data_IF_597126127611
#
_entry.id   IF_597126127611
#
_cell.length_a   1.000
_cell.length_b   1.000
_cell.length_c   1.000
_cell.angle_alpha   90.00
_cell.angle_beta   90.00
_cell.angle_gamma   90.00
#
_symmetry.space_group_name_H-M   'P 1'
#
loop_
_entity.id
_entity.type
_entity.pdbx_description
1 polymer ?
#
# COMPACT_ATOMS: atom_id res chain seq x y z
N UNK A 1 75.96 36.08 17.87
CA UNK A 1 76.55 34.86 18.48
C UNK A 1 74.89 33.67 18.36
N UNK A 2 75.04 32.96 17.56
CA UNK A 2 74.37 31.57 17.31
C UNK A 2 73.84 31.00 19.26
N UNK A 3 73.45 31.07 19.79
CA UNK A 3 73.18 29.60 20.29
C UNK A 3 71.61 29.04 20.57
N UNK A 4 71.71 27.64 19.84
CA UNK A 4 70.56 26.86 19.43
C UNK A 4 70.31 25.77 20.45
N UNK A 5 69.05 26.38 20.84
CA UNK A 5 68.66 25.45 21.93
C UNK A 5 67.05 24.60 21.46
N UNK A 6 67.13 23.34 22.28
CA UNK A 6 66.73 22.50 21.32
C UNK A 6 65.43 22.18 21.30
N UNK A 7 64.13 22.09 20.33
CA UNK A 7 63.03 22.41 20.00
C UNK A 7 62.34 21.74 21.29
N UNK A 8 61.55 21.74 22.01
CA UNK A 8 60.79 20.73 22.61
C UNK A 8 59.50 20.32 21.90
N UNK A 9 59.25 19.01 21.32
CA UNK A 9 57.95 18.80 20.98
C UNK A 9 56.72 18.59 21.65
N UNK A 10 55.56 19.69 21.74
CA UNK A 10 54.42 19.71 21.75
C UNK A 10 54.19 18.35 22.24
N UNK A 11 53.88 17.69 23.33
CA UNK A 11 53.19 16.56 23.74
C UNK A 11 52.23 16.85 22.76
N UNK A 12 51.68 15.68 22.11
CA UNK A 12 50.11 14.91 21.13
C UNK A 12 49.14 15.05 22.40
N UNK A 13 48.46 16.42 22.44
CA UNK A 13 47.13 15.80 23.32
C UNK A 13 46.35 14.24 23.33
N UNK A 14 45.82 13.87 24.01
CA UNK A 14 45.37 12.34 23.78
C UNK A 14 44.20 12.48 22.88
N UNK A 15 44.67 11.96 21.42
CA UNK A 15 43.54 12.07 20.19
C UNK A 15 42.26 11.66 21.15
N UNK A 16 41.46 12.32 21.24
CA UNK A 16 39.58 11.91 21.80
C UNK A 16 39.58 10.66 20.62
N UNK A 17 39.52 9.46 21.29
CA UNK A 17 38.97 8.57 20.71
C UNK A 17 37.37 8.42 19.85
N UNK A 18 37.23 8.60 18.08
CA UNK A 18 35.99 8.62 17.73
C UNK A 18 35.42 7.62 18.10
N UNK A 19 33.96 8.11 18.60
CA UNK A 19 33.12 6.69 18.65
C UNK A 19 33.34 6.03 17.54
N UNK A 20 33.02 4.39 18.23
CA UNK A 20 33.35 3.56 17.53
C UNK A 20 31.97 2.95 16.80
N UNK A 21 31.29 3.23 16.98
CA UNK A 21 29.79 3.03 16.58
C UNK A 21 28.87 4.68 17.19
N UNK A 22 27.87 4.48 16.76
CA UNK A 22 26.87 6.08 16.84
C UNK A 22 26.22 6.13 18.29
N UNK A 23 25.99 6.46 19.36
CA UNK A 23 25.45 6.44 20.47
C UNK A 23 23.87 6.86 20.05
N UNK A 24 22.66 5.68 20.26
CA UNK A 24 21.02 5.92 20.26
C UNK A 24 21.04 6.14 21.51
N UNK A 25 19.76 7.28 21.80
CA UNK A 25 19.29 7.82 23.58
C UNK A 25 19.19 6.13 23.85
N UNK A 26 18.71 4.70 23.46
CA UNK A 26 18.41 3.97 24.24
C UNK A 26 19.64 3.15 24.34
N UNK A 27 20.60 3.06 23.85
CA UNK A 27 22.12 2.44 23.87
C UNK A 27 22.05 1.67 23.49
N UNK A 28 21.28 0.86 22.66
CA UNK A 28 20.73 -0.35 21.72
C UNK A 28 21.64 -0.87 21.64
N UNK A 29 22.45 0.19 20.12
CA UNK A 29 24.15 -0.30 19.12
C UNK A 29 24.96 -1.04 20.31
N UNK A 30 25.48 -0.05 21.54
CA UNK A 30 26.43 -0.82 22.71
C UNK A 30 25.94 -2.40 22.50
N UNK A 31 24.94 -2.83 22.11
CA UNK A 31 24.69 -4.71 22.71
C UNK A 31 25.25 -5.36 21.47
N UNK A 32 25.55 -4.51 20.22
CA UNK A 32 25.96 -4.93 18.88
C UNK A 32 27.53 -5.36 18.88
N UNK A 33 27.69 -6.88 18.69
CA UNK A 33 28.96 -7.64 18.54
C UNK A 33 30.09 -6.65 17.90
N UNK A 34 30.92 -5.63 18.23
CA UNK A 34 31.82 -4.94 17.24
C UNK A 34 32.63 -6.22 16.10
N UNK A 35 33.40 -7.00 16.85
CA UNK A 35 34.12 -8.10 15.88
C UNK A 35 33.43 -8.40 14.58
N UNK A 36 31.98 -8.90 14.83
CA UNK A 36 31.16 -9.30 14.12
C UNK A 36 30.66 -8.08 12.96
N UNK A 37 30.08 -6.79 13.31
CA UNK A 37 29.90 -6.21 12.29
C UNK A 37 30.91 -5.62 11.53
N UNK A 38 32.27 -5.86 11.87
CA UNK A 38 33.39 -5.46 10.99
C UNK A 38 33.55 -6.44 9.97
N UNK A 39 34.13 -7.50 10.63
CA UNK A 39 34.41 -9.11 9.85
C UNK A 39 33.29 -9.99 9.81
N UNK A 40 32.40 -9.74 9.54
CA UNK A 40 30.60 -10.63 9.77
C UNK A 40 31.10 -12.23 10.15
N UNK A 41 32.41 -12.26 10.93
CA UNK A 41 32.79 -13.46 12.00
C UNK A 41 33.38 -13.07 12.89
N UNK A 42 32.96 -14.22 13.91
CA UNK A 42 33.21 -13.39 15.34
C UNK A 42 33.90 -15.37 16.18
N UNK A 43 35.20 -14.82 16.50
CA UNK A 43 35.38 -15.90 16.88
C UNK A 43 35.27 -16.55 18.17
N UNK A 44 34.76 -15.41 18.87
CA UNK A 44 34.06 -16.21 20.45
C UNK A 44 32.95 -16.97 20.84
N UNK A 45 33.29 -18.08 21.23
CA UNK A 45 32.35 -19.45 21.49
C UNK A 45 31.15 -18.77 22.68
N UNK A 46 30.20 -18.24 22.59
CA UNK A 46 29.35 -18.10 23.32
C UNK A 46 29.09 -16.36 23.75
N UNK A 47 29.81 -15.36 22.68
CA UNK A 47 29.34 -14.03 22.62
C UNK A 47 28.40 -13.65 23.02
N UNK A 48 28.06 -12.82 24.06
CA UNK A 48 27.21 -12.14 24.64
C UNK A 48 26.27 -10.55 24.12
N UNK A 49 26.69 -10.73 22.62
CA UNK A 49 26.69 -9.40 22.16
C UNK A 49 25.96 -9.76 20.50
N UNK A 50 25.12 -8.84 20.31
CA UNK A 50 24.08 -9.07 19.21
C UNK A 50 24.80 -9.92 17.78
N UNK A 51 24.84 -10.58 17.12
CA UNK A 51 25.33 -11.20 15.47
C UNK A 51 24.37 -10.86 14.36
N UNK A 52 23.91 -9.69 14.60
CA UNK A 52 22.32 -9.96 12.80
C UNK A 52 23.34 -9.30 11.56
N UNK A 53 23.06 -10.24 11.01
CA UNK A 53 23.72 -10.06 9.73
C UNK A 53 22.77 -9.00 8.64
N UNK A 54 22.00 -8.70 9.10
CA UNK A 54 20.87 -7.67 8.74
C UNK A 54 21.44 -6.25 8.91
N UNK A 55 21.94 -5.93 10.16
CA UNK A 55 22.46 -4.89 10.41
C UNK A 55 23.14 -3.70 9.23
N UNK A 56 22.74 -2.76 9.33
CA UNK A 56 23.55 -1.84 8.40
C UNK A 56 25.00 -1.66 9.22
N UNK A 57 26.40 -1.84 8.60
CA UNK A 57 27.37 -1.36 9.04
C UNK A 57 27.57 0.12 8.94
N UNK A 58 27.06 0.75 8.00
CA UNK A 58 27.27 2.49 7.95
C UNK A 58 26.25 2.75 9.20
N UNK A 59 24.97 2.47 9.43
CA UNK A 59 24.31 3.09 10.43
C UNK A 59 24.80 3.06 11.56
N UNK A 60 25.32 1.95 11.67
CA UNK A 60 25.24 1.32 12.70
C UNK A 60 27.07 2.16 13.49
N UNK A 61 27.80 2.11 12.71
CA UNK A 61 29.08 2.81 12.87
C UNK A 61 29.16 4.80 12.94
N UNK A 62 27.92 5.56 12.35
CA UNK A 62 27.81 6.53 11.92
C UNK A 62 26.61 7.27 12.42
N UNK A 63 25.57 6.14 12.53
CA UNK A 63 24.07 7.03 12.81
C UNK A 63 23.66 7.89 11.09
N UNK A 64 24.33 7.17 10.00
CA UNK A 64 23.89 8.06 9.24
C UNK A 64 24.08 7.12 8.22
N UNK A 65 22.84 6.53 7.06
CA UNK A 65 23.18 5.24 5.97
C UNK A 65 22.97 6.27 4.62
N UNK A 66 23.53 6.43 3.57
CA UNK A 66 23.44 7.08 2.57
C UNK A 66 22.42 6.76 1.89
N UNK A 67 21.92 5.66 1.88
CA UNK A 67 20.29 5.38 1.46
C UNK A 67 19.26 5.36 2.44
N UNK A 68 19.45 5.79 3.63
CA UNK A 68 18.01 6.71 4.01
C UNK A 68 17.16 5.22 4.91
N UNK A 69 15.79 5.86 4.67
CA UNK A 69 15.02 4.88 4.44
C UNK A 69 14.47 3.46 3.18
N UNK A 70 15.77 3.90 1.96
CA UNK A 70 15.66 2.48 1.19
C UNK A 70 16.86 1.44 1.26
N UNK A 71 17.24 2.02 2.60
CA UNK A 71 18.35 0.82 2.48
C UNK A 71 17.67 -0.47 2.83
N UNK A 72 18.23 -1.59 2.27
CA UNK A 72 18.09 -2.54 2.32
C UNK A 72 18.38 -3.30 3.77
N UNK A 73 19.26 -2.68 4.64
CA UNK A 73 19.54 -3.37 5.96
C UNK A 73 18.88 -2.75 6.63
N UNK A 74 18.86 -3.42 8.10
CA UNK A 74 18.35 -2.62 9.03
C UNK A 74 19.07 -1.67 10.03
N UNK A 75 18.40 -0.28 9.91
CA UNK A 75 19.02 0.40 11.25
C UNK A 75 18.73 0.44 12.56
N UNK A 76 17.93 -0.43 12.98
CA UNK A 76 17.61 -0.80 14.51
C UNK A 76 17.88 -2.27 14.74
N UNK A 77 18.03 -2.26 16.11
CA UNK A 77 19.08 -3.21 16.71
C UNK A 77 17.55 -4.06 17.18
N UNK A 78 17.36 -5.67 16.93
CA UNK A 78 16.14 -6.41 17.39
C UNK A 78 16.98 -7.26 18.79
N UNK A 79 16.55 -6.92 20.08
CA UNK A 79 16.95 -7.53 20.97
C UNK A 79 16.45 -9.27 20.87
N UNK A 80 16.93 -10.60 20.92
CA UNK A 80 15.69 -11.42 21.25
C UNK A 80 15.42 -11.20 23.02
N UNK A 81 14.44 -11.98 22.98
CA UNK A 81 13.49 -12.30 24.35
C UNK A 81 14.09 -13.00 24.91
N UNK A 82 14.25 -12.92 26.49
CA UNK A 82 14.77 -13.97 27.40
C UNK A 82 14.48 -15.11 27.66
N UNK A 83 12.79 -14.94 27.25
CA UNK A 83 12.30 -16.03 27.82
C UNK A 83 11.63 -17.14 26.23
N UNK A 84 12.42 -16.99 25.12
CA UNK A 84 12.05 -17.75 24.02
C UNK A 84 12.60 -19.07 24.19
N UNK A 85 12.53 -20.49 24.21
CA UNK A 85 13.35 -21.32 24.32
C UNK A 85 13.68 -21.72 22.98
N UNK A 86 15.41 -21.97 22.80
CA UNK A 86 15.58 -22.08 21.11
C UNK A 86 15.55 -23.39 21.31
N UNK A 87 14.58 -23.09 19.61
CA UNK A 87 15.27 -24.63 19.25
C UNK A 87 16.06 -24.56 17.73
N UNK A 88 17.28 -25.44 18.40
CA UNK A 88 18.26 -24.97 16.90
C UNK A 88 17.50 -26.00 15.89
N UNK A 89 18.01 -24.80 14.22
CA UNK A 89 18.03 -25.96 13.38
C UNK A 89 19.44 -25.57 12.60
N UNK A 90 20.41 -25.95 12.18
CA UNK A 90 21.59 -26.48 11.68
C UNK A 90 21.88 -26.38 10.02
N UNK A 91 22.98 -25.60 9.73
CA UNK A 91 23.11 -25.10 8.29
C UNK A 91 23.50 -26.34 7.64
N UNK A 92 23.33 -26.17 6.41
CA UNK A 92 23.52 -26.77 4.77
C UNK A 92 23.13 -25.76 3.84
N UNK A 93 23.64 -25.40 2.68
CA UNK A 93 24.90 -25.60 1.82
C UNK A 93 24.63 -25.30 0.87
N UNK A 94 25.01 -24.29 -0.30
CA UNK A 94 25.11 -24.53 -1.89
C UNK A 94 24.21 -23.47 -2.48
N UNK A 95 23.64 -22.45 -3.40
CA UNK A 95 24.80 -22.25 -4.68
C UNK A 95 24.41 -20.87 -4.82
N UNK A 96 25.51 -20.00 -5.92
CA UNK A 96 24.41 -19.14 -6.56
C UNK A 96 24.04 -19.85 -7.75
N UNK A 97 23.42 -18.78 -8.05
CA UNK A 97 23.65 -18.80 -9.82
C UNK A 97 23.51 -17.19 -10.09
N UNK A 98 24.54 -16.61 -10.78
CA UNK A 98 25.07 -15.87 -11.89
C UNK A 98 23.78 -14.63 -12.51
N UNK A 99 24.45 -13.39 -12.74
CA UNK A 99 24.42 -12.26 -13.63
C UNK A 99 23.95 -12.79 -15.31
N UNK A 100 22.52 -13.05 -15.44
CA UNK A 100 22.46 -12.32 -16.96
C UNK A 100 21.80 -11.28 -17.55
N UNK A 101 22.30 -10.30 -18.72
CA UNK A 101 22.75 -9.12 -19.22
C UNK A 101 21.40 -8.37 -19.75
N UNK A 102 21.42 -6.55 -19.15
CA UNK A 102 19.80 -6.34 -19.66
C UNK A 102 20.36 -5.85 -21.28
N UNK A 103 19.27 -6.23 -21.93
CA UNK A 103 18.77 -5.14 -23.25
C UNK A 103 18.26 -3.95 -23.16
N UNK A 104 18.93 -3.35 -24.10
CA UNK A 104 18.81 -1.61 -24.06
C UNK A 104 17.06 -1.68 -24.86
N UNK A 105 16.34 -1.19 -24.39
CA UNK A 105 15.11 -0.93 -25.25
C UNK A 105 15.35 0.66 -25.58
N UNK A 106 14.96 0.68 -27.42
CA UNK A 106 14.46 2.42 -27.82
C UNK A 106 13.58 2.57 -28.04
N UNK A 107 13.34 4.04 -27.75
CA UNK A 107 12.12 4.94 -27.33
C UNK A 107 11.80 4.93 -29.18
N UNK A 108 10.12 4.84 -29.23
CA UNK A 108 9.33 5.35 -30.31
C UNK A 108 9.01 6.99 -30.20
N UNK A 109 9.05 7.33 -31.44
CA UNK A 109 8.82 9.07 -31.30
C UNK A 109 7.12 9.18 -31.62
N UNK A 110 6.54 10.27 -31.08
CA UNK A 110 5.17 11.06 -31.31
C UNK A 110 4.54 11.00 -33.27
N UNK A 111 3.72 11.01 -33.18
CA UNK A 111 2.71 11.33 -34.36
C UNK A 111 1.72 12.38 -34.05
N UNK A 112 1.18 13.61 -34.16
CA UNK A 112 0.02 14.36 -33.94
C UNK A 112 -1.19 13.23 -34.76
N UNK A 113 -2.25 13.75 -34.32
CA UNK A 113 -3.73 13.51 -35.31
C UNK A 113 -4.04 15.10 -35.99
N UNK A 114 -4.19 14.16 -36.78
CA UNK A 114 -5.41 15.52 -38.09
C UNK A 114 -6.86 14.89 -38.22
N UNK A 115 -7.49 15.93 -38.02
CA UNK A 115 -9.14 16.01 -37.49
C UNK A 115 -9.57 16.17 -39.06
N UNK A 116 -10.67 15.54 -39.46
CA UNK A 116 -11.51 15.70 -40.19
C UNK A 116 -13.79 15.37 -39.87
N UNK A 117 -13.66 16.36 -39.83
CA UNK A 117 -16.01 16.25 -39.65
C UNK A 117 -16.22 15.33 -41.08
N UNK A 118 -17.81 14.91 -40.66
CA UNK A 118 -18.80 15.68 -41.00
C UNK A 118 -20.26 14.79 -40.52
N UNK A 119 -21.13 15.07 -39.37
CA UNK A 119 -22.21 15.18 -39.66
C UNK A 119 -23.24 14.20 -39.98
N UNK A 120 -23.94 13.79 -39.24
CA UNK A 120 -26.03 14.00 -39.35
C UNK A 120 -26.34 13.46 -40.93
N UNK A 121 -27.25 12.13 -40.65
CA UNK A 121 -28.33 12.44 -40.18
C UNK A 121 -29.17 11.05 -40.57
N UNK A 122 -30.20 10.81 -39.41
CA UNK A 122 -30.84 9.51 -40.17
C UNK A 122 -31.71 9.52 -41.25
N UNK A 123 -32.22 8.56 -41.57
CA UNK A 123 -33.74 8.07 -41.56
C UNK A 123 -33.96 7.45 -42.73
N UNK A 124 -34.89 5.98 -42.99
CA UNK A 124 -36.21 5.53 -43.18
C UNK A 124 -35.54 5.26 -44.55
N UNK A 125 -36.51 4.00 -45.09
CA UNK A 125 -37.44 3.30 -44.69
C UNK A 125 -37.92 2.57 -46.21
N UNK A 126 -37.61 1.00 -46.42
CA UNK A 126 -38.47 -0.03 -47.33
C UNK A 126 -38.75 0.98 -48.64
N UNK A 127 -39.08 -0.15 -49.90
CA UNK A 127 -39.61 -0.92 -50.21
C UNK A 127 -39.24 -1.68 -51.76
N UNK A 128 -39.28 -3.10 -51.17
CA UNK A 128 -39.57 -4.09 -52.55
C UNK A 128 -40.30 -3.88 -53.72
N UNK A 129 -39.48 -4.04 -54.63
CA UNK A 129 -40.01 -4.77 -55.66
C UNK A 129 -39.13 -6.09 -56.63
N UNK A 130 -39.82 -7.44 -56.18
CA UNK A 130 -39.27 -8.24 -56.95
C UNK A 130 -40.09 -8.00 -58.76
N UNK A 131 -40.28 -9.73 -59.52
CA UNK A 131 -39.04 -9.82 -60.48
C UNK A 131 -39.37 -10.43 -61.45
N UNK A 132 -38.56 -11.10 -62.61
CA UNK A 132 -38.55 -11.56 -63.82
C UNK A 132 -37.48 -10.95 -64.98
N UNK A 133 -37.54 -12.33 -65.48
CA UNK A 133 -37.17 -13.48 -65.61
C UNK A 133 -36.42 -13.51 -67.10
N UNK A 134 -35.84 -14.58 -67.23
CA UNK A 134 -35.58 -15.55 -68.47
C UNK A 134 -34.31 -14.93 -69.33
N UNK A 135 -33.46 -15.38 -70.26
CA UNK A 135 -33.08 -16.57 -70.71
C UNK A 135 -31.43 -16.96 -71.17
N UNK A 136 -31.50 -18.16 -70.94
CA UNK A 136 -30.11 -19.01 -72.00
C UNK A 136 -28.91 -18.86 -71.55
N UNK A 137 -28.09 -19.54 -71.40
CA UNK A 137 -27.32 -20.44 -71.91
C UNK A 137 -25.69 -19.77 -72.55
N UNK A 138 -24.57 -20.31 -71.80
CA UNK A 138 -23.79 -21.25 -72.16
C UNK A 138 -22.99 -20.88 -73.41
N UNK A 139 -21.31 -20.78 -73.06
CA UNK A 139 -21.08 -21.29 -72.66
C UNK A 139 -19.65 -20.20 -73.14
N UNK A 140 -18.11 -20.86 -72.72
CA UNK A 140 -16.65 -20.01 -73.01
C UNK A 140 -16.18 -18.98 -72.27
N UNK A 141 -15.74 -18.89 -70.85
CA UNK A 141 -14.42 -19.21 -70.52
C UNK A 141 -14.20 -19.23 -69.11
N UNK A 142 -13.46 -20.63 -69.34
CA UNK A 142 -12.49 -21.51 -69.18
C UNK A 142 -11.25 -21.11 -68.93
N UNK A 143 -10.98 -19.60 -68.24
CA UNK A 143 -9.57 -19.79 -68.26
C UNK A 143 -9.26 -18.09 -67.72
N UNK A 144 -10.20 -17.85 -66.65
CA UNK A 144 -9.32 -16.66 -65.35
C UNK A 144 -10.05 -17.06 -64.35
N UNK A 145 -9.48 -18.76 -63.60
CA UNK A 145 -9.74 -19.26 -62.49
C UNK A 145 -8.50 -19.28 -61.28
N UNK A 146 -7.84 -18.32 -61.50
CA UNK A 146 -6.79 -18.57 -60.64
C UNK A 146 -6.45 -17.28 -60.41
N UNK A 147 -6.10 -17.05 -59.07
CA UNK A 147 -5.73 -15.69 -58.04
C UNK A 147 -6.89 -14.74 -57.83
N UNK A 148 -7.88 -15.24 -57.14
CA UNK A 148 -8.54 -14.87 -55.67
C UNK A 148 -9.13 -15.33 -55.10
N UNK A 149 -7.95 -16.12 -53.84
CA UNK A 149 -8.10 -16.49 -53.00
C UNK A 149 -6.57 -16.49 -51.99
N UNK A 150 -6.42 -14.94 -52.40
CA UNK A 150 -4.87 -14.98 -51.46
C UNK A 150 -5.47 -12.94 -50.47
N UNK A 151 -5.91 -13.43 -49.13
CA UNK A 151 -5.66 -12.24 -48.00
C UNK A 151 -7.74 -12.13 -47.85
N UNK A 152 -7.75 -12.99 -47.92
CA UNK A 152 -8.90 -13.00 -46.15
C UNK A 152 -7.56 -12.87 -45.32
N UNK A 153 -7.59 -11.85 -44.73
CA UNK A 153 -6.97 -11.70 -43.29
C UNK A 153 -7.25 -12.08 -42.22
N UNK A 154 -6.95 -13.05 -41.86
CA UNK A 154 -7.08 -14.19 -40.77
C UNK A 154 -7.94 -13.14 -39.96
N UNK A 155 -8.81 -12.86 -39.30
CA UNK A 155 -9.10 -12.33 -38.26
C UNK A 155 -8.67 -12.10 -37.07
N UNK A 156 -8.13 -11.77 -36.43
CA UNK A 156 -7.18 -11.27 -35.14
C UNK A 156 -8.12 -12.11 -34.28
N UNK A 157 -8.01 -13.04 -33.61
CA UNK A 157 -8.64 -13.52 -32.60
C UNK A 157 -8.65 -12.48 -31.37
N UNK A 158 -9.53 -12.10 -30.72
CA UNK A 158 -9.43 -10.93 -29.56
C UNK A 158 -9.08 -11.79 -28.15
N UNK A 159 -9.22 -13.39 -28.37
CA UNK A 159 -9.08 -14.11 -27.08
C UNK A 159 -7.97 -15.20 -27.23
N UNK A 160 -6.82 -15.09 -26.44
CA UNK A 160 -6.06 -16.03 -26.89
C UNK A 160 -5.92 -17.34 -26.00
N UNK A 161 -6.76 -17.53 -24.62
CA UNK A 161 -6.30 -18.34 -23.91
C UNK A 161 -7.86 -19.05 -23.25
N UNK A 162 -8.30 -20.55 -23.63
CA UNK A 162 -9.72 -20.61 -22.94
C UNK A 162 -9.50 -21.57 -21.91
N UNK A 163 -8.22 -21.89 -21.51
CA UNK A 163 -7.84 -22.40 -20.21
C UNK A 163 -8.41 -21.75 -18.74
N UNK A 164 -9.45 -22.24 -17.93
CA UNK A 164 -9.94 -21.74 -16.38
C UNK A 164 -8.39 -21.01 -15.74
N UNK A 165 -8.59 -20.19 -15.49
CA UNK A 165 -8.44 -19.44 -14.33
C UNK A 165 -8.00 -19.67 -12.80
N UNK A 166 -7.82 -20.70 -12.64
CA UNK A 166 -7.58 -21.78 -10.73
C UNK A 166 -6.79 -21.11 -10.25
N UNK A 167 -6.04 -20.26 -10.45
CA UNK A 167 -4.86 -19.63 -9.07
C UNK A 167 -5.62 -18.18 -8.64
N UNK A 168 -5.38 -18.20 -7.05
CA UNK A 168 -5.83 -17.05 -6.35
C UNK A 168 -5.92 -15.75 -7.37
N UNK A 169 -6.68 -14.75 -7.30
CA UNK A 169 -6.50 -13.38 -7.74
C UNK A 169 -5.87 -12.81 -6.43
N UNK A 170 -5.04 -11.61 -6.85
CA UNK A 170 -4.41 -10.85 -6.65
C UNK A 170 -5.13 -9.75 -5.20
N UNK A 171 -6.15 -9.13 -6.13
CA UNK A 171 -6.94 -8.66 -5.04
C UNK A 171 -8.63 -8.83 -5.71
N UNK A 172 -9.52 -9.30 -4.72
CA UNK A 172 -10.65 -9.20 -5.21
C UNK A 172 -11.82 -8.19 -4.58
N UNK A 173 -12.06 -7.24 -5.27
CA UNK A 173 -13.18 -6.29 -4.77
C UNK A 173 -14.99 -6.83 -4.71
N UNK A 174 -15.16 -6.41 -3.40
CA UNK A 174 -16.27 -7.34 -2.74
C UNK A 174 -17.35 -5.88 -2.84
N UNK A 175 -18.58 -6.52 -2.34
CA UNK A 175 -19.49 -5.37 -1.42
C UNK A 175 -20.41 -5.70 -1.16
N UNK A 176 -20.69 -4.72 -0.10
CA UNK A 176 -22.08 -5.17 0.79
C UNK A 176 -23.07 -3.64 1.11
N UNK A 177 -24.37 -4.20 0.84
CA UNK A 177 -25.46 -3.14 0.91
C UNK A 177 -26.33 -2.53 2.40
N UNK A 178 -25.93 -3.35 2.55
CA UNK A 178 -26.37 -3.34 4.09
C UNK A 178 -26.40 -1.94 4.80
N UNK A 179 -26.99 -1.34 5.45
CA UNK A 179 -27.46 -0.60 6.35
C UNK A 179 -27.19 -0.32 7.82
N UNK A 180 -27.51 0.35 8.89
CA UNK A 180 -27.46 0.50 9.82
C UNK A 180 -28.05 -0.76 11.23
N UNK A 181 -29.26 -1.15 10.43
CA UNK A 181 -29.85 -2.05 10.84
C UNK A 181 -29.43 -3.54 10.62
N UNK A 182 -28.26 -3.17 9.46
CA UNK A 182 -28.22 -4.90 9.10
C UNK A 182 -26.34 -5.57 9.81
N UNK A 183 -26.11 -6.49 9.45
CA UNK A 183 -25.39 -7.66 9.93
C UNK A 183 -24.29 -7.57 8.41
N UNK A 184 -22.69 -7.27 8.50
CA UNK A 184 -22.14 -7.71 7.32
C UNK A 184 -22.63 -9.12 6.78
N UNK A 185 -23.15 -9.40 5.50
CA UNK A 185 -23.30 -10.71 4.96
C UNK A 185 -22.93 -11.27 3.81
N UNK A 186 -22.08 -10.74 3.31
CA UNK A 186 -20.49 -10.87 2.48
C UNK A 186 -20.00 -12.04 2.54
N UNK A 187 -19.64 -12.95 2.22
CA UNK A 187 -18.49 -14.14 2.49
C UNK A 187 -16.98 -13.19 2.33
N UNK A 188 -16.36 -13.53 3.30
CA UNK A 188 -15.37 -12.75 3.28
C UNK A 188 -13.93 -13.76 2.85
N UNK A 189 -12.83 -13.52 2.26
CA UNK A 189 -11.46 -13.84 1.89
C UNK A 189 -10.22 -13.06 2.39
N UNK A 190 -8.86 -13.54 2.99
CA UNK A 190 -7.82 -12.51 2.82
C UNK A 190 -7.69 -12.01 2.18
N UNK A 191 -8.42 -11.87 0.38
CA UNK A 191 -8.02 -11.01 -0.74
C UNK A 191 -8.58 -9.66 -0.74
N UNK A 192 -9.49 -9.37 -0.06
CA UNK A 192 -10.77 -8.71 -0.25
C UNK A 192 -10.88 -7.64 0.15
N UNK A 193 -11.06 -6.39 -1.07
CA UNK A 193 -11.25 -5.15 -0.35
C UNK A 193 -12.92 -5.26 -0.71
N UNK A 194 -13.52 -4.76 0.84
CA UNK A 194 -14.66 -4.60 1.10
C UNK A 194 -15.53 -3.20 0.80
N UNK A 195 -16.49 -3.10 -0.20
CA UNK A 195 -17.24 -1.76 -0.06
C UNK A 195 -18.47 -1.62 0.55
N UNK A 196 -18.80 -1.03 1.74
CA UNK A 196 -20.36 -0.93 2.35
C UNK A 196 -20.79 1.02 2.02
N UNK A 197 -21.13 1.18 1.16
CA UNK A 197 -21.77 2.64 0.67
C UNK A 197 -22.89 2.93 1.67
N UNK A 198 -23.56 2.49 2.08
CA UNK A 198 -25.11 2.52 2.43
C UNK A 198 -25.03 2.46 4.16
N UNK A 199 -23.86 2.23 4.69
CA UNK A 199 -23.82 1.62 6.35
C UNK A 199 -24.38 3.10 7.15
N UNK A 200 -24.19 4.53 6.55
CA UNK A 200 -24.24 5.45 7.27
C UNK A 200 -24.90 6.72 6.20
N UNK A 201 -25.89 6.05 5.82
CA UNK A 201 -27.06 6.54 4.50
C UNK A 201 -27.86 7.39 4.91
N UNK A 202 -28.26 7.22 6.24
CA UNK A 202 -29.34 7.35 6.97
C UNK A 202 -29.07 8.82 7.77
N UNK A 203 -27.35 9.49 7.85
CA UNK A 203 -27.53 10.92 8.11
C UNK A 203 -27.47 11.53 6.62
N UNK A 204 -28.02 12.67 7.12
CA UNK A 204 -27.51 14.03 5.58
C UNK A 204 -25.99 14.39 5.62
N UNK A 205 -25.34 14.30 4.22
CA UNK A 205 -24.58 14.16 3.21
C UNK A 205 -23.47 15.57 4.31
N UNK A 206 -22.46 15.25 5.28
CA UNK A 206 -21.50 16.27 5.74
C UNK A 206 -22.16 16.34 7.19
N UNK A 207 -23.50 15.67 7.41
CA UNK A 207 -23.65 15.98 9.05
C UNK A 207 -23.05 15.40 9.90
N UNK A 208 -22.44 14.10 9.70
CA UNK A 208 -21.25 13.71 10.71
C UNK A 208 -20.25 14.23 10.81
N UNK A 209 -19.55 14.86 9.58
CA UNK A 209 -18.41 15.51 9.10
C UNK A 209 -18.28 16.46 10.19
N UNK A 210 -19.70 17.52 10.50
CA UNK A 210 -19.77 18.90 11.19
C UNK A 210 -19.79 18.51 12.65
N UNK A 211 -20.60 17.36 12.72
CA UNK A 211 -20.58 16.87 14.29
C UNK A 211 -19.12 16.41 14.82
N UNK A 212 -18.40 15.46 14.13
CA UNK A 212 -17.24 15.03 14.52
C UNK A 212 -16.43 16.48 15.27
N UNK A 213 -16.45 17.40 13.88
CA UNK A 213 -15.32 18.29 13.79
C UNK A 213 -15.53 19.68 14.97
N UNK A 214 -17.63 19.66 15.33
CA UNK A 214 -17.53 20.67 16.61
C UNK A 214 -17.17 20.25 17.66
N UNK A 215 -17.21 18.36 18.05
CA UNK A 215 -17.22 17.47 18.90
C UNK A 215 -15.62 17.80 19.21
N UNK A 216 -14.51 17.78 18.08
CA UNK A 216 -13.10 17.87 18.23
C UNK A 216 -12.76 19.31 18.82
N UNK A 217 -13.37 20.55 18.87
CA UNK A 217 -13.10 21.92 18.47
C UNK A 217 -13.37 22.02 19.61
N UNK A 218 -15.30 21.56 20.49
CA UNK A 218 -15.45 21.73 21.95
C UNK A 218 -14.90 20.61 23.18
N UNK A 219 -13.78 19.68 22.52
CA UNK A 219 -13.51 18.52 23.53
C UNK A 219 -12.53 19.17 24.73
N UNK A 220 -12.13 20.24 24.69
CA UNK A 220 -11.41 21.12 25.89
C UNK A 220 -10.21 20.97 25.88
N UNK A 221 -9.47 20.83 24.68
CA UNK A 221 -8.28 20.14 24.30
C UNK A 221 -7.84 21.13 22.74
N UNK A 222 -6.62 22.27 23.14
CA UNK A 222 -6.47 22.52 22.26
C UNK A 222 -6.03 22.10 20.87
N UNK A 223 -6.22 22.78 19.63
CA UNK A 223 -6.35 22.17 18.20
C UNK A 223 -4.99 21.75 18.24
N UNK A 224 -3.92 22.96 18.58
CA UNK A 224 -2.25 22.26 18.12
C UNK A 224 -1.87 21.44 18.85
N UNK A 225 -1.98 21.34 20.40
CA UNK A 225 -1.77 19.81 21.37
C UNK A 225 -2.73 18.50 20.57
N UNK A 226 -3.89 18.82 20.33
CA UNK A 226 -4.54 17.88 20.06
C UNK A 226 -4.15 17.22 18.29
N UNK A 227 -4.16 17.95 17.45
CA UNK A 227 -3.63 17.74 15.93
C UNK A 227 -2.14 17.70 15.76
N UNK A 228 -1.61 16.53 15.22
CA UNK A 228 -0.35 16.30 14.72
C UNK A 228 -0.50 16.10 13.54
N UNK A 229 0.52 16.56 12.82
CA UNK A 229 1.13 16.38 11.59
C UNK A 229 1.19 15.03 11.27
N UNK A 230 1.12 14.39 10.32
CA UNK A 230 1.50 13.33 10.33
C UNK A 230 2.53 12.33 8.94
N UNK A 231 3.01 11.94 9.10
CA UNK A 231 4.28 11.39 8.28
C UNK A 231 5.08 12.58 7.65
N UNK A 232 5.58 13.33 8.44
CA UNK A 232 6.56 14.31 8.40
C UNK A 232 8.19 13.77 7.69
N UNK A 233 8.83 14.62 7.62
CA UNK A 233 10.32 14.21 7.60
C UNK A 233 11.03 15.64 7.55
N UNK A 234 12.44 15.46 7.33
CA UNK A 234 13.38 16.54 7.26
C UNK A 234 12.84 17.64 6.21
N UNK A 235 11.81 17.69 4.65
CA UNK A 235 11.35 18.19 3.83
C UNK A 235 9.85 18.81 3.99
N UNK A 236 9.18 18.05 4.31
CA UNK A 236 7.89 18.58 4.67
C UNK A 236 7.40 17.97 6.25
N UNK A 237 6.50 19.26 6.68
CA UNK A 237 6.21 18.78 7.81
C UNK A 237 4.90 17.59 8.43
N UNK A 238 4.35 17.15 6.86
CA UNK A 238 3.68 16.02 7.26
C UNK A 238 2.64 16.07 5.76
N UNK A 239 1.94 15.16 5.52
CA UNK A 239 1.13 14.29 4.75
C UNK A 239 -0.76 14.80 5.23
N UNK A 240 -0.93 14.69 6.55
CA UNK A 240 -2.35 15.21 6.74
C UNK A 240 -2.08 14.92 8.28
N UNK A 241 -3.40 15.45 8.83
CA UNK A 241 -3.34 15.41 10.38
C UNK A 241 -4.00 14.34 10.69
N UNK A 242 -3.63 13.78 12.15
CA UNK A 242 -3.92 13.01 12.89
C UNK A 242 -5.02 13.40 14.64
N UNK A 243 -5.70 13.14 15.19
CA UNK A 243 -5.74 13.49 16.09
C UNK A 243 -5.22 12.42 17.33
N UNK A 244 -4.53 13.19 18.52
CA UNK A 244 -3.29 12.54 19.59
C UNK A 244 -4.80 11.18 20.08
N UNK A 245 -4.01 10.35 20.06
CA UNK A 245 -4.70 8.66 20.50
C UNK A 245 -4.66 8.68 22.39
N UNK A 246 -3.57 9.69 22.40
CA UNK A 246 -3.00 9.57 23.50
C UNK A 246 -3.41 10.78 24.54
N UNK A 247 -4.53 11.34 23.97
CA UNK A 247 -5.45 12.63 25.05
C UNK A 247 -6.72 11.94 25.06
N UNK A 248 -7.26 12.42 26.27
CA UNK A 248 -8.66 12.11 26.30
C UNK A 248 -9.92 12.63 25.70
N UNK A 249 -9.80 12.63 24.47
CA UNK A 249 -10.66 13.44 23.69
C UNK A 249 -11.57 12.63 23.39
N UNK A 250 -11.59 11.67 23.16
CA UNK A 250 -12.75 10.47 22.72
C UNK A 250 -13.87 10.27 23.54
N UNK A 251 -13.44 10.54 24.61
CA UNK A 251 -14.76 11.34 25.94
C UNK A 251 -15.82 12.11 25.76
N UNK A 252 -14.82 12.82 24.99
CA UNK A 252 -15.95 14.39 24.68
C UNK A 252 -16.04 14.39 23.25
N UNK A 253 -16.24 12.89 22.42
CA UNK A 253 -16.27 12.93 21.12
C UNK A 253 -17.20 11.65 20.57
N UNK A 254 -18.81 12.23 21.27
CA UNK A 254 -19.82 10.58 21.21
C UNK A 254 -19.61 10.12 19.99
N UNK A 255 -19.71 11.26 18.79
CA UNK A 255 -20.46 11.38 17.39
C UNK A 255 -18.64 9.86 16.64
N UNK A 256 -17.89 9.97 17.37
CA UNK A 256 -17.06 9.01 16.89
C UNK A 256 -17.25 7.40 17.38
N UNK A 257 -17.65 7.36 18.94
CA UNK A 257 -18.30 6.22 19.62
C UNK A 257 -18.93 5.78 18.49
N UNK A 258 -20.51 6.74 18.58
CA UNK A 258 -21.33 6.32 17.57
C UNK A 258 -20.56 5.14 15.93
N UNK A 259 -19.92 6.54 15.40
CA UNK A 259 -19.36 5.49 14.07
C UNK A 259 -18.94 4.34 14.77
N UNK A 260 -17.39 4.18 15.60
CA UNK A 260 -16.49 3.03 15.53
C UNK A 260 -17.76 1.73 16.18
N UNK A 261 -18.66 2.48 16.98
CA UNK A 261 -19.83 1.13 17.60
C UNK A 261 -20.65 0.60 16.30
N UNK A 262 -21.05 1.56 15.30
CA UNK A 262 -21.43 0.82 13.97
C UNK A 262 -20.61 -0.17 13.50
N UNK A 263 -19.74 0.30 13.33
CA UNK A 263 -18.56 -0.74 12.23
C UNK A 263 -18.31 -1.62 12.86
N UNK A 264 -18.47 -1.76 14.36
CA UNK A 264 -17.96 -3.24 15.14
C UNK A 264 -18.78 -3.87 15.13
N UNK A 265 -20.67 -3.33 14.78
CA UNK A 265 -21.70 -4.54 14.95
C UNK A 265 -21.97 -4.16 13.71
N UNK A 266 -21.78 -4.12 12.67
CA UNK A 266 -21.96 -4.26 11.43
C UNK A 266 -20.82 -5.34 11.25
N UNK A 267 -19.50 -5.46 10.97
CA UNK A 267 -18.77 -6.66 10.85
C UNK A 267 -18.65 -7.51 11.99
N UNK A 268 -18.99 -7.23 12.72
CA UNK A 268 -18.93 -8.18 13.75
C UNK A 268 -16.98 -8.01 14.35
N UNK A 269 -17.19 -7.04 14.73
CA UNK A 269 -15.65 -6.26 14.28
C UNK A 269 -15.28 -6.30 15.23
N UNK A 270 -14.06 -7.10 16.23
CA UNK A 270 -13.56 -7.03 17.74
C UNK A 270 -12.37 -5.65 17.28
N UNK A 271 -12.95 -4.48 17.60
CA UNK A 271 -11.70 -3.59 17.54
C UNK A 271 -10.82 -3.51 18.10
N UNK A 272 -9.27 -3.70 18.11
CA UNK A 272 -7.90 -3.48 18.95
C UNK A 272 -7.31 -2.11 18.94
N UNK A 273 -8.05 -1.17 17.98
CA UNK A 273 -6.84 0.06 17.62
C UNK A 273 -8.23 1.12 16.87
N UNK A 274 -7.94 2.09 17.06
CA UNK A 274 -8.45 3.12 16.12
C UNK A 274 -7.73 4.14 16.06
N UNK A 275 -8.14 5.03 14.56
CA UNK A 275 -7.47 6.25 14.41
C UNK A 275 -8.21 7.13 13.64
N UNK A 276 -8.17 8.47 14.20
CA UNK A 276 -9.16 9.83 13.15
C UNK A 276 -8.01 10.33 12.66
N UNK A 277 -7.99 10.29 11.43
CA UNK A 277 -7.00 11.48 10.23
C UNK A 277 -8.25 12.31 10.04
N UNK A 278 -7.34 13.52 9.74
CA UNK A 278 -8.21 14.91 9.23
C UNK A 278 -7.74 15.38 8.12
N UNK A 279 -7.80 15.45 6.53
CA UNK A 279 -7.22 16.30 5.76
C UNK A 279 -8.00 17.69 5.56
N UNK A 280 -7.65 18.81 5.76
CA UNK A 280 -7.73 19.82 6.03
C UNK A 280 -8.71 20.42 4.31
N UNK A 281 -7.94 19.78 3.75
CA UNK A 281 -8.32 20.08 1.95
C UNK A 281 -7.93 18.67 0.72
N UNK A 282 -8.18 18.97 -0.64
CA UNK A 282 -7.46 17.89 -0.84
C UNK A 282 -6.32 18.13 -1.78
N UNK A 283 -5.62 18.99 -1.37
CA UNK A 283 -3.96 18.91 -1.16
C UNK A 283 -2.97 17.86 -0.36
N UNK A 284 -3.70 17.17 0.49
CA UNK A 284 -3.30 16.39 1.34
C UNK A 284 -3.47 15.04 0.98
N UNK A 285 -2.62 14.15 1.53
CA UNK A 285 -2.46 13.17 0.97
C UNK A 285 -2.50 11.79 2.10
N UNK A 286 -2.61 10.33 2.36
CA UNK A 286 -1.59 9.70 2.95
C UNK A 286 -0.79 8.73 1.71
N UNK A 287 0.04 8.89 2.12
CA UNK A 287 1.23 8.32 1.30
C UNK A 287 0.65 6.41 1.40
N UNK A 288 1.61 5.63 0.19
CA UNK A 288 0.98 4.04 0.39
C UNK A 288 2.20 3.74 1.33
N UNK A 289 1.43 2.75 1.93
CA UNK A 289 2.14 2.04 3.21
C UNK A 289 1.65 0.85 4.00
N UNK A 290 1.77 0.24 4.26
CA UNK A 290 1.45 -1.11 5.06
C UNK A 290 1.01 -0.62 6.35
N UNK A 291 -0.18 -1.24 6.98
CA UNK A 291 -0.57 -1.57 7.76
C UNK A 291 0.80 -2.48 9.18
N UNK A 292 0.26 -1.56 10.26
CA UNK A 292 1.42 -2.45 10.99
C UNK A 292 0.88 -4.11 11.44
N UNK A 293 0.24 -4.62 11.23
CA UNK A 293 -0.06 -5.59 11.43
C UNK A 293 0.53 -6.85 9.91
N UNK A 294 1.12 -6.18 8.79
CA UNK A 294 1.80 -6.81 7.76
C UNK A 294 3.56 -6.98 8.20
N UNK A 295 3.60 -5.90 9.03
CA UNK A 295 5.32 -6.04 9.33
C UNK A 295 5.65 -6.63 10.87
N UNK A 296 4.51 -6.38 11.49
CA UNK A 296 4.56 -6.77 13.14
C UNK A 296 3.63 -8.05 13.37
N UNK A 297 4.39 -9.27 13.85
CA UNK A 297 3.73 -10.98 13.71
C UNK A 297 2.81 -10.46 15.06
N UNK A 298 3.41 -9.70 16.27
CA UNK A 298 2.32 -9.73 17.42
C UNK A 298 1.07 -8.88 17.16
N UNK A 299 0.98 -7.84 16.20
CA UNK A 299 0.08 -7.05 15.52
C UNK A 299 -0.64 -8.13 15.10
N UNK A 300 -0.03 -8.76 13.96
CA UNK A 300 -0.57 -9.78 13.01
C UNK A 300 -1.50 -10.54 13.38
N UNK A 301 -1.34 -11.33 14.76
CA UNK A 301 -2.05 -11.95 15.74
C UNK A 301 -3.15 -11.23 16.34
N UNK A 302 -3.24 -10.05 16.52
CA UNK A 302 -4.74 -9.92 16.88
C UNK A 302 -5.79 -9.12 15.88
N UNK A 303 -5.16 -8.90 14.47
CA UNK A 303 -5.36 -8.03 13.45
C UNK A 303 -5.55 -8.54 12.53
N UNK A 304 -6.85 -8.89 11.68
CA UNK A 304 -6.36 -9.30 10.57
C UNK A 304 -7.43 -8.30 9.29
N UNK A 305 -8.33 -7.59 9.99
CA UNK A 305 -8.86 -6.79 8.66
C UNK A 305 -8.86 -5.00 9.36
N UNK A 306 -8.89 -4.25 8.27
CA UNK A 306 -8.86 -3.00 8.66
C UNK A 306 -10.04 -1.84 7.89
N UNK A 307 -10.85 -1.49 8.79
CA UNK A 307 -11.97 -0.79 8.25
C UNK A 307 -12.17 1.03 7.99
N UNK A 308 -11.60 1.52 7.10
CA UNK A 308 -12.11 3.08 7.03
C UNK A 308 -13.56 3.49 6.49
N UNK A 309 -13.92 4.43 7.44
CA UNK A 309 -15.06 5.27 7.37
C UNK A 309 -14.59 6.87 6.86
N UNK A 310 -15.48 7.67 5.18
CA UNK A 310 -14.96 8.60 4.76
C UNK A 310 -16.07 9.42 4.94
N UNK A 311 -15.60 10.59 5.90
CA UNK A 311 -16.80 11.91 5.54
C UNK A 311 -15.83 13.31 4.87
N UNK A 312 -17.18 13.80 4.59
CA UNK A 312 -16.82 15.07 3.76
C UNK A 312 -16.04 15.03 2.55
N UNK A 313 -15.30 15.35 1.58
CA UNK A 313 -15.03 15.61 0.25
C UNK A 313 -14.66 14.10 -0.04
N UNK A 314 -15.29 13.61 -0.84
CA UNK A 314 -14.83 12.21 -1.90
C UNK A 314 -13.61 12.83 -2.35
N UNK A 315 -13.04 11.50 -1.85
CA UNK A 315 -11.33 11.38 -2.33
C UNK A 315 -11.02 9.59 -2.58
N UNK A 316 -10.24 9.57 -3.01
CA UNK A 316 -9.84 8.39 -3.68
C UNK A 316 -8.27 7.24 -2.61
N UNK A 317 -9.46 6.61 -2.04
CA UNK A 317 -8.97 5.34 -0.93
C UNK A 317 -8.12 4.17 -2.74
N UNK A 318 -6.81 4.56 -2.37
CA UNK A 318 -6.12 3.17 -3.60
C UNK A 318 -5.18 2.36 -2.92
N UNK A 319 -4.71 1.40 -3.85
CA UNK A 319 -4.17 0.33 -3.33
C UNK A 319 -3.74 -0.24 -4.05
N UNK A 320 -2.14 0.12 -3.74
CA UNK A 320 -0.42 -0.03 -5.35
C UNK A 320 -0.10 -1.54 -4.77
N UNK A 321 -0.30 -2.81 -5.79
CA UNK A 321 0.43 -3.33 -5.67
C UNK A 321 1.90 -3.83 -5.36
N UNK A 322 2.20 -3.92 -4.21
CA UNK A 322 3.99 -3.95 -3.70
C UNK A 322 4.97 -4.08 -4.88
N UNK A 323 4.78 -5.57 -5.83
CA UNK A 323 5.58 -5.73 -6.94
C UNK A 323 5.50 -5.15 -8.00
N UNK A 324 4.81 -5.20 -8.83
CA UNK A 324 4.27 -4.39 -9.82
C UNK A 324 3.85 -2.79 -9.67
N UNK A 325 3.97 -2.36 -8.65
CA UNK A 325 2.96 -1.00 -8.67
C UNK A 325 2.34 -0.69 -9.23
N UNK A 326 1.15 -1.76 -9.87
CA UNK A 326 -0.23 -1.33 -10.46
C UNK A 326 -1.06 -0.88 -9.22
N UNK A 327 -2.01 0.50 -9.53
CA UNK A 327 -3.03 0.80 -8.94
C UNK A 327 -4.10 0.60 -8.85
N UNK A 328 -4.92 0.37 -7.87
CA UNK A 328 -6.31 0.51 -8.23
C UNK A 328 -7.17 1.37 -7.01
N UNK A 329 -8.18 2.32 -7.49
CA UNK A 329 -8.69 3.44 -6.53
C UNK A 329 -9.77 3.11 -6.33
N UNK A 330 -10.21 3.24 -6.01
CA UNK A 330 -11.54 3.54 -4.97
C UNK A 330 -12.58 4.77 -4.81
N UNK A 331 -13.65 5.59 -5.52
CA UNK A 331 -13.56 6.99 -4.38
C UNK A 331 -14.25 6.58 -3.31
N UNK A 332 -13.96 7.59 -2.23
CA UNK A 332 -14.51 7.44 -0.74
C UNK A 332 -15.41 8.45 -0.70
N UNK A 333 -16.87 8.31 -1.18
CA UNK A 333 -17.51 9.78 -0.75
C UNK A 333 -18.06 9.44 0.37
N UNK A 334 -18.94 10.75 0.93
CA UNK A 334 -18.93 11.02 2.49
C UNK A 334 -20.25 9.84 2.79
N UNK A 335 -19.35 9.30 3.71
CA UNK A 335 -20.32 7.85 4.35
C UNK A 335 -20.49 6.78 3.83
N UNK A 336 -19.39 6.71 3.63
CA UNK A 336 -19.01 5.56 2.26
C UNK A 336 -17.57 5.08 3.46
N UNK A 337 -17.94 3.49 3.67
CA UNK A 337 -16.81 2.84 3.83
C UNK A 337 -16.28 1.77 3.37
N UNK A 338 -14.71 1.57 2.87
CA UNK A 338 -14.07 0.73 2.48
C UNK A 338 -13.14 -0.59 3.69
N UNK A 339 -13.32 -1.27 3.16
CA UNK A 339 -12.41 -2.74 4.41
C UNK A 339 -11.68 -3.53 3.60
N UNK A 340 -10.77 -3.59 4.01
CA UNK A 340 -9.92 -4.93 3.68
C UNK A 340 -8.86 -6.21 4.36
N UNK A 341 -8.55 -7.25 4.03
CA UNK A 341 -8.31 -8.31 4.48
C UNK A 341 -6.68 -7.99 5.14
N UNK A 342 -6.14 -9.00 5.85
CA UNK A 342 -4.94 -9.45 5.96
C UNK A 342 -3.89 -9.27 4.89
N UNK A 343 -4.47 -10.57 3.43
CA UNK A 343 -3.54 -10.67 2.93
C UNK A 343 -3.01 -9.92 2.01
N UNK A 344 -4.57 -8.95 1.83
CA UNK A 344 -4.50 -7.66 0.55
C UNK A 344 -3.54 -6.92 1.53
N UNK A 345 -3.13 -6.51 2.78
CA UNK A 345 -2.41 -5.75 3.37
C UNK A 345 -1.04 -6.17 3.32
N UNK A 346 -1.12 -7.41 3.09
CA UNK A 346 0.60 -7.43 2.77
C UNK A 346 1.06 -7.73 1.47
N UNK A 347 0.20 -7.70 0.45
CA UNK A 347 0.57 -7.47 -1.06
C UNK A 347 0.40 -6.04 -1.13
N UNK A 348 -0.57 -5.34 -1.41
CA UNK A 348 -0.94 -4.39 -1.33
C UNK A 348 -0.32 -3.33 -0.52
N UNK A 349 -0.26 -2.09 -0.73
CA UNK A 349 -0.10 -0.96 -0.22
C UNK A 349 -1.12 -0.33 -0.13
N UNK A 350 -1.67 1.03 0.32
CA UNK A 350 -2.65 1.57 0.69
C UNK A 350 -2.64 3.00 0.94
N UNK A 351 -3.23 3.60 0.51
CA UNK A 351 -3.00 5.13 0.59
C UNK A 351 -4.77 5.83 0.32
N UNK A 352 -4.09 7.43 0.45
CA UNK A 352 -5.53 8.30 0.25
C UNK A 352 -4.76 9.60 -1.39
N UNK A 353 -4.99 9.20 -2.32
CA UNK A 353 -4.76 10.29 -3.63
C UNK A 353 -5.01 11.70 -3.08
N UNK A 354 -3.59 12.57 -3.63
CA UNK A 354 -3.97 14.06 -3.84
C UNK A 354 -5.05 14.09 -4.85
N UNK A 355 -5.83 15.16 -4.47
CA UNK A 355 -6.71 15.46 -5.88
C UNK A 355 -5.71 16.89 -6.68
N UNK A 356 -5.70 16.71 -8.16
CA UNK A 356 -5.31 17.33 -9.08
C UNK A 356 -6.55 17.65 -10.36
N UNK A 357 -7.02 19.13 -9.97
CA UNK A 357 -6.91 20.10 -8.99
C UNK A 357 -7.42 20.05 -7.49
N UNK A 358 -6.78 20.46 -6.92
CA UNK A 358 -7.06 20.63 -5.62
C UNK A 358 -7.90 21.74 -5.09
N UNK A 359 -9.10 21.10 -4.19
CA UNK A 359 -10.13 21.96 -4.09
C UNK A 359 -9.88 22.44 -1.87
N UNK A 360 -10.72 23.24 -1.77
CA UNK A 360 -11.15 22.97 -0.22
C UNK A 360 -12.13 22.81 0.34
N UNK A 361 -11.94 21.39 0.38
CA UNK A 361 -12.52 20.96 0.74
C UNK A 361 -12.41 19.48 1.64
N UNK A 362 -12.49 19.86 2.95
CA UNK A 362 -12.05 18.78 3.79
C UNK A 362 -12.38 17.52 4.13
N UNK A 363 -11.82 16.05 4.67
CA UNK A 363 -12.04 15.28 4.68
C UNK A 363 -11.59 14.29 6.06
N UNK A 364 -12.77 13.26 6.95
CA UNK A 364 -12.14 12.68 8.05
C UNK A 364 -12.20 11.14 7.27
N UNK A 365 -11.36 10.64 8.14
CA UNK A 365 -10.98 9.29 7.78
C UNK A 365 -11.15 8.72 9.56
N UNK A 366 -12.16 7.81 9.71
CA UNK A 366 -12.23 7.24 10.91
C UNK A 366 -11.15 5.92 10.33
N UNK A 367 -10.35 5.01 10.84
CA UNK A 367 -10.28 3.51 10.80
C UNK A 367 -10.27 2.87 11.98
N UNK A 368 -10.65 1.71 12.19
CA UNK A 368 -10.87 1.03 12.91
C UNK A 368 -9.56 -0.24 12.48
N UNK A 369 -8.86 -1.16 13.08
CA UNK A 369 -8.46 -2.05 12.98
C UNK A 369 -8.57 -3.26 14.26
N UNK A 370 -8.78 -4.22 13.74
CA UNK A 370 -9.67 -5.74 14.45
C UNK A 370 -9.02 -7.11 14.08
N UNK A 371 -10.51 -7.82 14.46
CA UNK A 371 -10.37 -8.86 14.04
C UNK A 371 -11.97 -9.52 13.85
N UNK A 372 -12.09 -10.44 12.60
CA UNK A 372 -13.29 -10.71 12.40
C UNK A 372 -12.88 -12.01 12.10
N UNK A 373 -14.17 -12.95 12.53
CA UNK A 373 -13.77 -14.55 12.69
C UNK A 373 -14.34 -14.96 10.94
N UNK A 374 -14.04 -16.07 10.77
CA UNK A 374 -14.95 -16.53 9.80
C UNK A 374 -14.45 -16.31 8.24
N UNK A 375 -13.09 -15.43 8.39
CA UNK A 375 -12.52 -14.80 7.03
C UNK A 375 -11.84 -16.22 6.28
N UNK A 376 -12.07 -16.74 5.23
CA UNK A 376 -11.67 -17.64 4.05
C UNK A 376 -10.05 -17.22 4.14
N UNK A 377 -9.18 -18.40 4.16
CA UNK A 377 -7.98 -18.38 3.28
C UNK A 377 -8.28 -18.81 1.67
N UNK A 378 -7.15 -17.60 0.96
CA UNK A 378 -7.06 -18.64 -0.31
C UNK A 378 -6.05 -19.40 -0.40
N UNK A 379 -6.43 -20.64 -0.64
CA UNK A 379 -5.31 -21.65 -0.93
C UNK A 379 -4.37 -21.45 -2.20
N UNK A 380 -3.13 -21.20 -2.02
CA UNK A 380 -2.40 -21.58 -2.85
C UNK A 380 -2.41 -22.84 -3.35
N UNK A 381 -2.29 -23.17 -4.37
CA UNK A 381 -1.78 -24.81 -4.68
C UNK A 381 0.00 -24.52 -4.77
N UNK A 382 0.40 -25.18 -3.69
CA UNK A 382 1.94 -25.67 -4.43
C UNK A 382 1.88 -26.17 -5.48
N UNK A 383 2.89 -25.72 -6.93
CA UNK A 383 3.14 -26.32 -7.47
C UNK A 383 3.98 -27.14 -7.14
N UNK A 384 3.80 -28.57 -7.22
CA UNK A 384 4.00 -29.43 -7.17
C UNK A 384 5.45 -29.54 -7.99
N UNK A 385 6.63 -29.28 -7.84
CA UNK A 385 7.69 -29.61 -8.89
C UNK A 385 7.73 -30.97 -8.52
N UNK A 386 7.34 -31.49 -9.80
CA UNK A 386 7.90 -32.86 -10.05
C UNK A 386 8.88 -32.48 -11.45
#
# INVERSE_FOLDING_TARGET
>A
MADDSPESAPARAPQEKKPLHFEDEAGLFKTVCRTFMRNKKCTRSGCKYVHDKQLCLYFWRTGQCKFGAECNKKHFVTLPDPNAKEEEVAASGEEEPEKKKNPKFKKPREKKPNEKEVKSNESKLKEETTPKDADKQDSDKKAKKKKKNERRQATKKNTENFKPMTKPVDLRLTYDLGSRDDKFSTPLTCRDVVLVPNLFSDFKKGELYTKLMHELDNCGIPREQLLKMWHGNNEIDGTHLIVDDHSSWKAKCPTFDLVTDRLKKFFSLEIKATRFNWYKDTSQWKPFHFDAAAVKPHIAAIQNFTVGISFGATRDAAFEHAGTKTVVSVPQPDGCVYAFSKDTNVIWRHGILQDVPVREEGRISVIAWGWVDNMADVVVAKETTS
#
